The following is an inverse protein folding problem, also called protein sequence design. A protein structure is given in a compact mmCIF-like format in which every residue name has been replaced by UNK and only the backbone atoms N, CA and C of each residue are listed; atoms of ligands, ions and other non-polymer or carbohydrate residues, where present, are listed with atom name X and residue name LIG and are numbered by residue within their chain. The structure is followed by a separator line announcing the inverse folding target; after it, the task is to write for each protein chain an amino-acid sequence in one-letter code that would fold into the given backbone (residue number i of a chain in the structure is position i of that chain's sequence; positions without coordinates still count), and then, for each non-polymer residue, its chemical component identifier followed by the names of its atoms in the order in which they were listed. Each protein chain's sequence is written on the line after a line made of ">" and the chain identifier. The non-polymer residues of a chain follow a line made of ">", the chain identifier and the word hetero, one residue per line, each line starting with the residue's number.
data_IF_292302299584
#
_entry.id   IF_292302299584
#
_cell.length_a   1.000
_cell.length_b   1.000
_cell.length_c   1.000
_cell.angle_alpha   90.00
_cell.angle_beta   90.00
_cell.angle_gamma   90.00
#
_symmetry.space_group_name_H-M   'P 1'
#
loop_
_entity.id
_entity.type
_entity.pdbx_description
1 polymer ?
#
# COMPACT_ATOMS: atom_id res chain seq x y z
N UNK A 1 2.92 9.46 -71.00
CA UNK A 1 2.31 8.69 -70.26
C UNK A 1 1.77 8.70 -68.66
N UNK A 2 1.50 9.61 -68.36
CA UNK A 2 1.30 10.59 -66.96
C UNK A 2 -0.02 11.62 -66.67
N UNK A 3 -0.77 11.93 -67.88
CA UNK A 3 -1.98 12.69 -67.90
C UNK A 3 -3.17 11.64 -67.61
N UNK A 4 -2.82 10.07 -68.05
CA UNK A 4 -4.34 9.25 -67.99
C UNK A 4 -4.72 8.69 -66.95
N UNK A 5 -3.64 8.63 -65.96
CA UNK A 5 -3.99 7.97 -64.39
C UNK A 5 -4.98 9.11 -63.70
N UNK A 6 -4.65 9.95 -63.88
CA UNK A 6 -5.27 10.90 -62.64
C UNK A 6 -6.57 11.00 -63.28
N UNK A 7 -7.12 10.97 -64.46
CA UNK A 7 -8.30 11.14 -65.56
C UNK A 7 -8.90 9.29 -64.98
N UNK A 8 -8.40 8.82 -64.20
CA UNK A 8 -9.08 7.30 -64.19
C UNK A 8 -9.59 7.23 -62.39
N UNK A 9 -8.62 7.69 -61.36
CA UNK A 9 -8.89 7.76 -60.47
C UNK A 9 -10.21 8.85 -59.94
N UNK A 10 -10.62 9.83 -60.72
CA UNK A 10 -11.51 10.47 -60.32
C UNK A 10 -12.86 10.19 -60.98
N UNK A 11 -12.80 8.56 -61.36
CA UNK A 11 -13.77 8.02 -61.65
C UNK A 11 -14.34 6.77 -60.90
N UNK A 12 -13.17 6.53 -60.09
CA UNK A 12 -13.52 5.64 -58.61
C UNK A 12 -14.27 5.46 -57.89
N UNK A 13 -13.79 7.31 -57.42
CA UNK A 13 -14.47 7.84 -55.95
C UNK A 13 -15.60 9.14 -56.38
N UNK A 14 -16.94 8.51 -56.04
CA UNK A 14 -17.96 9.44 -56.35
C UNK A 14 -17.56 10.91 -55.70
N UNK A 15 -17.63 11.88 -56.04
CA UNK A 15 -17.93 13.14 -55.76
C UNK A 15 -18.93 13.21 -54.68
N UNK A 16 -18.75 14.09 -53.77
CA UNK A 16 -19.74 14.38 -52.38
C UNK A 16 -20.92 14.51 -52.58
N UNK A 17 -21.73 14.99 -53.94
CA UNK A 17 -22.64 15.26 -54.31
C UNK A 17 -23.62 13.82 -54.82
N UNK A 18 -22.66 13.40 -55.63
CA UNK A 18 -23.14 11.77 -56.10
C UNK A 18 -23.05 11.00 -54.79
N UNK A 19 -22.55 10.65 -54.03
CA UNK A 19 -22.92 10.21 -52.58
C UNK A 19 -24.33 10.91 -52.17
N UNK A 20 -24.25 12.20 -52.31
CA UNK A 20 -25.59 12.23 -51.84
C UNK A 20 -26.83 11.92 -52.47
N UNK A 21 -26.49 11.90 -53.80
CA UNK A 21 -27.58 11.67 -54.01
C UNK A 21 -27.39 10.11 -54.24
N UNK A 22 -26.77 9.19 -54.23
CA UNK A 22 -27.28 8.05 -53.98
C UNK A 22 -27.49 7.33 -52.53
N UNK A 23 -26.92 8.36 -51.41
CA UNK A 23 -27.74 8.16 -50.12
C UNK A 23 -29.37 8.48 -50.25
N UNK A 24 -29.86 9.82 -51.17
CA UNK A 24 -31.48 9.60 -51.26
C UNK A 24 -31.94 9.21 -51.45
N UNK A 25 -31.68 8.46 -52.75
CA UNK A 25 -32.38 7.18 -53.19
C UNK A 25 -32.37 5.65 -52.81
N UNK A 26 -31.29 5.98 -52.09
CA UNK A 26 -31.64 4.31 -51.20
C UNK A 26 -32.38 4.47 -49.90
N UNK A 27 -32.31 6.06 -49.75
CA UNK A 27 -33.58 6.61 -48.25
C UNK A 27 -35.02 6.14 -49.07
N UNK A 28 -35.00 6.92 -50.08
CA UNK A 28 -36.23 6.74 -50.58
C UNK A 28 -36.86 5.39 -51.79
N UNK A 29 -35.89 4.44 -51.92
CA UNK A 29 -36.34 2.96 -52.11
C UNK A 29 -36.68 2.28 -50.75
N UNK A 30 -36.06 2.48 -49.73
CA UNK A 30 -35.80 1.76 -48.94
C UNK A 30 -36.32 1.81 -47.17
N UNK A 31 -37.87 3.19 -47.27
CA UNK A 31 -38.07 3.34 -46.63
C UNK A 31 -38.02 2.49 -45.34
N UNK A 32 -38.85 1.40 -45.19
CA UNK A 32 -38.57 0.68 -44.50
C UNK A 32 -37.51 -0.19 -43.80
N UNK A 33 -36.42 -0.44 -44.43
CA UNK A 33 -35.38 -0.49 -43.77
C UNK A 33 -34.16 0.32 -43.21
N UNK A 34 -34.74 1.59 -43.34
CA UNK A 34 -34.13 3.08 -42.73
C UNK A 34 -35.21 3.30 -41.70
N UNK A 35 -36.40 3.33 -41.49
CA UNK A 35 -37.16 2.95 -39.93
C UNK A 35 -36.52 1.66 -39.41
N UNK A 36 -36.62 0.92 -39.83
CA UNK A 36 -35.53 -0.55 -38.95
C UNK A 36 -34.04 -0.14 -38.33
N UNK A 37 -33.31 0.54 -39.21
CA UNK A 37 -31.82 0.68 -38.57
C UNK A 37 -32.27 2.23 -37.57
N UNK A 38 -32.76 2.76 -37.99
CA UNK A 38 -33.34 4.28 -36.98
C UNK A 38 -34.07 3.62 -35.62
N UNK A 39 -34.50 2.50 -35.49
CA UNK A 39 -35.77 1.77 -34.11
C UNK A 39 -34.14 0.77 -33.60
N UNK A 40 -33.49 0.46 -34.13
CA UNK A 40 -32.64 -0.26 -33.83
C UNK A 40 -31.61 0.46 -32.51
N UNK A 41 -31.31 0.35 -31.42
CA UNK A 41 -30.99 1.28 -30.25
C UNK A 41 -29.56 0.88 -30.50
N UNK A 42 -28.90 2.35 -30.34
CA UNK A 42 -27.22 1.90 -31.23
C UNK A 42 -26.89 1.28 -29.75
N UNK A 43 -25.92 -0.30 -30.03
CA UNK A 43 -25.24 -0.68 -28.96
C UNK A 43 -23.98 0.14 -28.39
N UNK A 44 -23.54 0.70 -29.47
CA UNK A 44 -22.31 1.92 -28.69
C UNK A 44 -22.90 3.26 -27.51
N UNK A 45 -24.15 3.66 -28.14
CA UNK A 45 -24.62 4.30 -27.03
C UNK A 45 -24.90 3.69 -25.22
N UNK A 46 -25.86 2.25 -25.42
CA UNK A 46 -26.36 1.82 -24.53
C UNK A 46 -24.54 1.29 -23.89
N UNK A 47 -23.79 1.04 -24.06
CA UNK A 47 -22.24 0.56 -23.68
C UNK A 47 -22.11 1.99 -22.90
N UNK A 48 -22.01 3.00 -23.57
CA UNK A 48 -21.16 4.28 -22.92
C UNK A 48 -21.93 4.85 -21.65
N UNK A 49 -23.51 4.39 -22.04
CA UNK A 49 -24.13 4.67 -20.84
C UNK A 49 -24.08 4.25 -19.55
N UNK A 50 -23.23 2.65 -20.12
CA UNK A 50 -23.27 1.66 -18.86
C UNK A 50 -21.90 2.27 -18.39
N UNK A 51 -20.84 2.53 -18.77
CA UNK A 51 -19.78 3.15 -18.83
C UNK A 51 -19.72 4.33 -17.73
N UNK A 52 -20.56 5.20 -18.23
CA UNK A 52 -20.63 6.50 -17.61
C UNK A 52 -20.96 5.66 -16.29
N UNK A 53 -21.84 5.03 -16.17
CA UNK A 53 -22.89 4.76 -14.92
C UNK A 53 -22.05 4.24 -13.76
N UNK A 54 -21.50 3.16 -14.08
CA UNK A 54 -20.24 2.30 -13.75
C UNK A 54 -19.04 3.45 -13.08
N UNK A 55 -18.28 4.40 -14.05
CA UNK A 55 -17.56 5.38 -13.65
C UNK A 55 -18.30 6.49 -12.66
N UNK A 56 -19.38 6.67 -12.67
CA UNK A 56 -19.99 6.91 -11.51
C UNK A 56 -19.97 6.69 -10.09
N UNK A 57 -20.45 5.36 -10.33
CA UNK A 57 -20.97 4.22 -9.22
C UNK A 57 -19.17 4.47 -8.52
N UNK A 58 -18.04 3.97 -9.16
CA UNK A 58 -16.97 4.10 -8.48
C UNK A 58 -16.25 5.13 -8.13
N UNK A 59 -16.60 6.13 -8.81
CA UNK A 59 -16.91 7.99 -8.14
C UNK A 59 -17.21 8.52 -7.21
N UNK A 60 -18.73 7.77 -7.09
CA UNK A 60 -19.46 7.44 -5.59
C UNK A 60 -18.72 6.99 -4.75
N UNK A 61 -18.70 5.89 -4.46
CA UNK A 61 -18.16 5.08 -3.93
C UNK A 61 -16.55 4.94 -3.54
N UNK A 62 -15.78 5.61 -4.40
CA UNK A 62 -14.42 5.73 -3.72
C UNK A 62 -14.64 7.39 -3.26
N UNK A 63 -15.85 8.15 -3.24
CA UNK A 63 -15.86 9.34 -2.33
C UNK A 63 -16.01 8.98 -1.32
N UNK A 64 -17.30 8.15 -1.11
CA UNK A 64 -17.56 8.21 0.46
C UNK A 64 -16.38 6.89 1.28
N UNK A 65 -16.06 6.19 0.42
CA UNK A 65 -14.52 5.26 1.27
C UNK A 65 -14.03 6.35 1.87
N UNK A 66 -13.28 7.07 0.44
CA UNK A 66 -12.38 8.40 0.71
C UNK A 66 -12.58 9.12 2.07
N UNK A 67 -13.72 9.53 2.06
CA UNK A 67 -14.24 10.36 3.62
C UNK A 67 -14.10 9.88 4.73
N UNK A 68 -14.50 8.12 4.31
CA UNK A 68 -14.26 7.64 5.28
C UNK A 68 -13.34 7.37 6.32
N UNK A 69 -12.26 7.05 5.27
CA UNK A 69 -10.83 7.23 5.64
C UNK A 69 -10.19 8.38 6.47
N UNK A 70 -10.74 9.17 5.60
CA UNK A 70 -10.31 10.36 6.37
C UNK A 70 -10.80 10.69 7.62
N UNK A 71 -11.93 10.87 8.14
CA UNK A 71 -12.67 10.63 9.30
C UNK A 71 -12.08 9.81 10.27
N UNK A 72 -12.02 8.56 9.79
CA UNK A 72 -10.88 7.62 10.64
C UNK A 72 -10.17 7.87 11.54
N UNK A 73 -9.26 9.14 10.65
CA UNK A 73 -7.74 9.43 11.35
C UNK A 73 -7.18 9.71 12.79
N UNK A 74 -8.35 10.13 13.35
CA UNK A 74 -8.33 10.64 14.93
C UNK A 74 -9.44 9.98 15.56
N UNK A 75 -9.49 8.47 14.89
CA UNK A 75 -10.65 7.58 15.52
C UNK A 75 -9.28 6.39 16.55
N UNK A 76 -10.07 6.30 17.62
CA UNK A 76 -9.44 5.88 19.20
C UNK A 76 -9.79 3.87 19.00
N UNK A 77 -9.54 3.33 19.40
CA UNK A 77 -10.16 2.02 20.10
C UNK A 77 -11.40 2.27 20.68
N UNK A 78 -12.79 1.69 20.33
CA UNK A 78 -13.84 2.13 20.74
C UNK A 78 -14.53 3.01 19.96
N UNK A 79 -14.04 3.69 19.11
CA UNK A 79 -15.08 4.44 17.98
C UNK A 79 -15.50 3.81 16.84
N UNK A 80 -16.58 4.12 16.18
CA UNK A 80 -17.30 3.31 15.33
C UNK A 80 -16.23 3.63 13.97
N UNK A 81 -15.28 4.02 13.86
CA UNK A 81 -14.67 4.15 12.64
C UNK A 81 -13.25 3.66 12.78
N UNK A 82 -12.63 3.38 14.00
CA UNK A 82 -11.50 2.28 14.20
C UNK A 82 -11.50 1.34 13.41
N UNK A 83 -12.20 0.34 13.07
CA UNK A 83 -12.14 -0.54 12.00
C UNK A 83 -11.39 -0.22 11.01
N UNK A 84 -12.10 0.95 10.42
CA UNK A 84 -11.83 1.41 9.13
C UNK A 84 -10.29 2.40 9.06
N UNK A 85 -9.97 3.12 9.98
CA UNK A 85 -8.21 3.28 10.50
C UNK A 85 -7.80 2.51 10.33
N UNK A 86 -7.83 0.88 10.69
CA UNK A 86 -6.77 0.06 11.01
C UNK A 86 -6.52 -0.75 9.50
N UNK A 87 -8.31 -0.85 9.13
CA UNK A 87 -7.86 -1.51 7.46
C UNK A 87 -6.98 -0.55 6.87
N UNK A 88 -7.45 0.87 6.90
CA UNK A 88 -6.42 1.74 5.58
C UNK A 88 -5.06 1.60 6.09
N UNK A 89 -4.86 1.48 7.60
CA UNK A 89 -3.26 1.83 7.59
C UNK A 89 -2.81 0.10 7.09
N UNK A 90 -3.30 -0.98 7.33
CA UNK A 90 -2.93 -2.46 6.46
C UNK A 90 -2.65 -2.13 5.02
N UNK A 91 -4.31 -1.33 4.22
CA UNK A 91 -3.97 -1.18 2.77
C UNK A 91 -2.67 -0.57 2.59
N UNK A 92 -2.40 0.70 3.23
CA UNK A 92 -1.48 1.59 3.11
C UNK A 92 0.13 0.84 3.53
N UNK A 93 0.27 -0.20 4.18
CA UNK A 93 1.24 -1.51 4.07
C UNK A 93 1.76 -2.03 3.05
N UNK A 94 0.27 -2.72 2.58
CA UNK A 94 0.12 -3.73 1.37
C UNK A 94 0.56 -2.16 0.26
N UNK A 95 0.71 -1.32 -0.03
CA UNK A 95 1.08 -0.67 -1.29
C UNK A 95 3.07 -0.06 -1.00
N UNK A 96 3.33 -0.55 0.23
CA UNK A 96 5.08 -0.26 0.20
C UNK A 96 5.81 -1.83 0.30
N UNK A 97 5.79 -1.33 -1.22
CA UNK A 97 6.69 -2.85 -1.55
C UNK A 97 8.41 -3.18 -1.47
N UNK A 98 8.80 -2.11 -0.62
CA UNK A 98 9.78 -1.83 -0.06
C UNK A 98 10.13 -2.13 1.39
N UNK A 99 11.20 -3.20 2.11
CA UNK A 99 10.71 -3.64 3.52
C UNK A 99 11.62 -2.39 3.93
N UNK A 100 12.96 -1.78 3.72
CA UNK A 100 13.24 -0.57 4.33
C UNK A 100 11.99 0.59 4.73
N UNK A 101 11.29 1.54 4.06
CA UNK A 101 10.42 1.79 4.43
C UNK A 101 9.36 1.66 4.94
N UNK A 102 8.35 0.44 4.52
CA UNK A 102 7.52 -0.38 5.53
C UNK A 102 8.06 -0.43 6.71
N UNK A 103 9.28 -1.10 7.19
CA UNK A 103 9.78 -1.12 8.30
C UNK A 103 9.96 0.43 9.14
N UNK A 104 9.71 1.45 8.81
CA UNK A 104 9.51 2.84 9.61
C UNK A 104 8.30 3.05 9.90
N UNK A 105 7.30 2.33 8.08
CA UNK A 105 5.68 2.61 8.48
C UNK A 105 4.93 1.59 9.59
N UNK A 106 5.97 0.88 9.82
CA UNK A 106 5.33 0.01 11.26
C UNK A 106 5.58 0.44 12.48
N UNK A 107 6.88 1.27 13.07
CA UNK A 107 7.25 2.19 13.68
C UNK A 107 6.57 3.90 13.90
N UNK A 108 5.47 4.37 13.07
CA UNK A 108 4.71 5.26 12.91
C UNK A 108 3.52 4.46 13.07
N UNK A 109 2.72 3.62 12.61
CA UNK A 109 2.18 3.52 13.49
C UNK A 109 1.96 2.91 15.01
N UNK A 110 2.82 2.20 15.26
CA UNK A 110 3.30 2.48 16.73
C UNK A 110 2.95 3.68 17.44
N UNK A 111 4.11 4.67 17.12
CA UNK A 111 3.81 6.00 16.86
C UNK A 111 3.19 6.74 17.11
N UNK A 112 1.43 6.54 16.26
CA UNK A 112 0.53 6.77 16.14
C UNK A 112 -0.67 6.04 17.20
N UNK A 113 -0.29 4.91 17.78
CA UNK A 113 -0.70 4.13 19.10
C UNK A 113 -0.58 4.91 20.30
N UNK A 114 0.47 5.22 20.23
CA UNK A 114 0.85 5.85 21.87
C UNK A 114 0.11 7.86 21.88
N UNK A 115 -0.55 8.18 20.73
CA UNK A 115 -1.02 9.44 20.18
C UNK A 115 -2.45 8.47 20.56
N UNK A 116 -3.07 7.79 20.07
CA UNK A 116 -4.39 7.60 20.67
C UNK A 116 -3.90 6.90 22.22
N UNK A 117 -3.72 6.45 22.78
CA UNK A 117 -3.54 6.11 24.19
C UNK A 117 -3.63 7.67 25.06
N UNK A 118 -3.00 8.92 24.47
CA UNK A 118 -3.11 9.89 24.85
C UNK A 118 -4.76 10.60 24.61
N UNK A 119 -5.28 11.01 23.56
CA UNK A 119 -6.85 10.77 22.93
C UNK A 119 -8.02 9.93 23.84
N UNK A 120 -7.46 8.87 24.61
CA UNK A 120 -8.58 8.06 25.21
C UNK A 120 -8.36 8.16 26.57
N UNK A 121 -6.65 8.88 27.24
CA UNK A 121 -6.59 9.48 28.63
C UNK A 121 -7.51 10.90 29.28
N UNK A 122 -8.19 11.60 27.36
CA UNK A 122 -8.66 12.70 27.44
C UNK A 122 -10.63 12.13 27.72
N UNK A 123 -10.70 11.15 27.51
CA UNK A 123 -12.05 10.71 27.13
C UNK A 123 -12.24 9.87 28.67
N UNK A 124 -13.54 11.06 29.43
CA UNK A 124 -14.00 10.73 30.55
C UNK A 124 -14.95 8.86 30.20
N UNK A 125 -14.44 8.39 31.03
CA UNK A 125 -14.77 6.81 30.96
C UNK A 125 -14.76 5.86 30.20
N UNK A 126 -14.25 6.26 29.38
CA UNK A 126 -12.64 5.37 28.17
C UNK A 126 -12.56 3.85 29.04
N UNK A 127 -13.76 2.64 28.25
CA UNK A 127 -12.99 1.49 28.71
C UNK A 127 -12.00 1.01 28.98
N UNK A 128 -11.53 0.23 30.02
CA UNK A 128 -9.95 -0.17 30.27
C UNK A 128 -9.67 -1.21 28.69
N UNK A 129 -10.74 -1.61 28.48
CA UNK A 129 -10.45 -2.27 27.43
C UNK A 129 -9.84 -1.68 25.90
N UNK A 130 -10.31 -0.36 25.90
CA UNK A 130 -9.74 0.12 24.68
C UNK A 130 -8.58 0.51 25.08
N UNK A 131 -7.78 1.05 26.39
CA UNK A 131 -6.18 1.14 26.43
C UNK A 131 -5.16 0.19 26.22
N UNK A 132 -5.83 -1.45 26.38
CA UNK A 132 -5.51 -2.87 26.26
C UNK A 132 -4.92 -2.37 25.02
N UNK A 133 -6.61 -2.55 24.34
CA UNK A 133 -5.93 -2.31 22.84
C UNK A 133 -5.27 -1.69 21.91
N UNK A 134 -5.22 -0.39 22.22
CA UNK A 134 -4.25 0.73 21.77
C UNK A 134 -2.93 -0.18 22.48
N UNK A 135 -2.09 -0.24 23.25
CA UNK A 135 -0.73 -1.03 24.02
C UNK A 135 -1.05 -2.56 22.78
N UNK A 136 -1.73 -3.05 22.73
CA UNK A 136 -1.82 -4.82 21.74
C UNK A 136 -1.21 -4.10 20.67
N UNK A 137 -1.38 -3.21 19.92
CA UNK A 137 -1.97 -3.17 18.59
C UNK A 137 -0.41 -2.56 18.54
N UNK A 138 -0.05 -1.40 19.47
CA UNK A 138 1.55 -1.00 19.76
C UNK A 138 2.41 -1.83 19.90
N UNK A 139 2.26 -3.20 20.41
CA UNK A 139 3.34 -3.99 20.55
C UNK A 139 3.04 -4.71 19.09
N UNK A 140 2.22 -4.95 18.35
CA UNK A 140 2.05 -5.92 17.36
C UNK A 140 3.00 -4.85 16.22
N UNK A 141 3.04 -3.46 16.08
CA UNK A 141 3.53 -3.16 15.15
C UNK A 141 4.66 -2.22 15.59
N UNK A 142 5.59 -2.37 16.71
CA UNK A 142 7.00 -2.59 17.02
C UNK A 142 7.54 -3.16 17.20
N UNK A 143 7.08 -4.83 17.09
CA UNK A 143 7.55 -5.98 16.85
C UNK A 143 8.00 -5.76 16.00
N UNK A 144 7.35 -5.77 14.68
CA UNK A 144 7.01 -6.03 13.12
C UNK A 144 7.89 -4.80 12.63
N UNK A 145 8.20 -3.63 13.02
CA UNK A 145 8.96 -2.40 12.55
C UNK A 145 10.50 -2.92 13.02
N UNK A 146 11.07 -3.82 14.43
CA UNK A 146 11.74 -3.83 14.79
C UNK A 146 12.58 -5.31 13.96
N UNK A 147 11.76 -6.18 13.92
CA UNK A 147 12.46 -7.29 12.97
C UNK A 147 12.35 -7.09 11.63
N UNK A 148 11.76 -5.87 10.48
CA UNK A 148 12.57 -5.87 9.67
C UNK A 148 13.70 -4.55 9.52
N UNK A 149 13.52 -3.82 10.70
CA UNK A 149 14.82 -3.14 10.61
C UNK A 149 16.34 -4.27 10.74
N UNK A 150 16.14 -5.06 11.98
CA UNK A 150 17.28 -5.71 12.48
C UNK A 150 17.64 -7.06 11.76
N UNK A 151 16.49 -7.38 10.06
CA UNK A 151 16.89 -7.76 9.65
C UNK A 151 17.38 -6.92 8.09
N UNK A 152 16.99 -5.51 7.87
CA UNK A 152 17.75 -5.05 7.25
C UNK A 152 19.43 -4.32 7.23
N UNK A 153 19.06 -4.18 8.84
CA UNK A 153 20.43 -3.62 9.58
C UNK A 153 22.10 -4.60 9.50
N UNK A 154 21.24 -6.05 9.62
CA UNK A 154 22.39 -6.47 9.37
C UNK A 154 23.28 -6.93 8.28
N UNK A 155 22.12 -6.27 7.11
CA UNK A 155 23.26 -6.47 5.60
C UNK A 155 23.81 -5.19 4.87
N UNK A 156 23.48 -3.59 6.02
CA UNK A 156 23.37 -2.68 5.03
C UNK A 156 24.42 -1.76 6.47
N UNK A 157 23.82 -1.25 7.23
CA UNK A 157 24.81 -0.13 8.36
C UNK A 157 24.10 0.25 9.51
N UNK A 158 25.05 0.66 10.37
CA UNK A 158 25.22 0.90 11.66
C UNK A 158 23.31 1.99 12.06
N UNK A 159 23.70 2.49 11.30
CA UNK A 159 22.45 3.83 11.26
C UNK A 159 21.10 2.96 11.48
N UNK A 160 20.47 1.85 11.01
CA UNK A 160 19.26 1.34 11.29
C UNK A 160 19.46 0.91 12.61
N UNK A 161 20.27 0.43 12.86
CA UNK A 161 19.96 -0.12 14.44
C UNK A 161 20.11 0.99 15.86
N UNK A 162 21.08 2.19 14.97
CA UNK A 162 20.92 3.34 16.06
C UNK A 162 19.42 3.85 15.54
N UNK A 163 18.79 4.75 14.74
CA UNK A 163 17.22 4.82 14.53
C UNK A 163 16.58 4.14 15.37
N UNK A 164 16.65 2.49 15.72
CA UNK A 164 15.47 1.60 16.01
C UNK A 164 15.80 1.87 17.62
N UNK A 165 17.10 2.50 18.44
CA UNK A 165 17.15 2.37 19.74
C UNK A 165 16.78 3.58 20.05
N UNK A 166 17.08 4.44 19.35
CA UNK A 166 16.44 6.22 19.24
C UNK A 166 14.92 6.14 19.77
N UNK A 167 14.55 5.68 18.37
CA UNK A 167 13.07 5.53 18.18
C UNK A 167 12.62 4.90 19.66
N UNK A 168 12.89 3.72 19.99
CA UNK A 168 12.83 3.00 21.54
C UNK A 168 12.89 3.50 22.71
N UNK A 169 14.15 4.18 23.03
CA UNK A 169 13.76 5.10 23.81
C UNK A 169 13.15 6.35 23.91
N UNK A 170 12.27 7.21 22.55
CA UNK A 170 11.40 8.11 23.10
C UNK A 170 10.37 7.30 23.15
N UNK A 171 9.54 6.43 22.67
CA UNK A 171 8.37 5.94 23.29
C UNK A 171 8.55 5.28 24.41
N UNK A 172 9.83 5.01 24.55
CA UNK A 172 9.67 4.28 26.57
C UNK A 172 9.16 5.21 27.45
N UNK A 173 9.85 6.64 27.05
CA UNK A 173 9.71 7.98 27.53
C UNK A 173 8.61 8.61 27.55
N UNK A 174 7.77 8.17 26.48
CA UNK A 174 6.48 9.06 26.12
C UNK A 174 5.25 7.94 26.93
N UNK A 175 5.65 6.75 27.16
CA UNK A 175 4.46 5.56 27.50
C UNK A 175 4.74 5.67 29.18
N UNK A 176 5.90 5.87 29.95
CA UNK A 176 6.04 6.75 31.40
C UNK A 176 5.62 7.47 31.60
N UNK A 177 5.47 8.47 30.39
CA UNK A 177 4.19 9.89 31.45
C UNK A 177 2.89 9.35 31.38
N UNK A 178 2.36 8.71 30.25
CA UNK A 178 1.25 8.61 30.10
C UNK A 178 1.12 7.08 31.34
N UNK A 179 1.64 6.35 31.65
CA UNK A 179 1.27 5.49 33.21
C UNK A 179 0.97 5.75 34.35
N UNK A 180 1.11 7.01 34.48
CA UNK A 180 0.38 7.84 35.54
C UNK A 180 -1.36 7.76 35.35
N UNK A 181 -1.78 7.85 34.40
CA UNK A 181 -3.37 8.13 34.23
C UNK A 181 -3.76 7.01 33.76
N UNK A 182 -3.14 5.96 33.24
CA UNK A 182 -4.38 4.88 32.96
C UNK A 182 -4.67 4.07 33.95
N UNK A 183 -5.83 3.69 33.93
CA UNK A 183 -6.82 2.51 34.51
C UNK A 183 -5.82 1.19 34.90
N UNK A 184 -5.95 1.06 36.13
CA UNK A 184 -5.30 -0.05 37.02
C UNK A 184 -5.23 -1.61 36.02
N UNK A 185 -5.99 -1.81 35.44
CA UNK A 185 -6.32 -2.69 34.02
C UNK A 185 -5.78 -2.80 33.12
N UNK A 186 -5.20 -1.38 32.50
CA UNK A 186 -4.52 -0.82 31.51
C UNK A 186 -2.49 -1.20 32.13
N UNK A 187 -2.63 -0.81 33.14
CA UNK A 187 -0.81 -0.74 33.60
C UNK A 187 -0.52 -2.33 33.37
N UNK A 188 -1.17 -3.13 33.81
CA UNK A 188 -0.61 -4.73 33.69
C UNK A 188 -0.21 -5.28 32.32
N UNK A 189 -1.23 -4.53 31.31
CA UNK A 189 -0.43 -4.56 29.84
C UNK A 189 0.92 -3.59 29.34
N UNK A 190 0.99 -2.47 29.83
CA UNK A 190 2.05 -1.57 29.87
C UNK A 190 3.10 -2.27 30.28
N UNK A 191 3.15 -2.86 31.47
CA UNK A 191 4.62 -3.81 31.66
C UNK A 191 4.71 -4.19 30.55
N UNK A 192 4.25 -5.23 30.07
CA UNK A 192 3.96 -6.44 28.62
C UNK A 192 4.61 -5.23 27.61
N UNK A 193 4.77 -3.95 27.67
CA UNK A 193 4.74 -2.98 26.25
C UNK A 193 5.83 -2.85 26.46
N UNK A 194 6.19 -2.45 28.21
CA UNK A 194 7.67 -1.72 28.60
C UNK A 194 8.49 -2.72 28.44
N UNK A 195 8.49 -3.85 28.81
CA UNK A 195 9.57 -5.25 28.75
C UNK A 195 9.89 -5.21 27.14
N UNK A 196 8.69 -5.40 26.64
CA UNK A 196 8.93 -5.36 24.81
C UNK A 196 10.00 -3.68 24.19
N UNK A 197 9.54 -3.06 24.64
CA UNK A 197 10.27 -2.08 24.35
C UNK A 197 11.70 -2.02 24.77
N UNK A 198 12.36 -2.49 25.98
CA UNK A 198 13.43 -2.62 26.28
C UNK A 198 14.28 -3.80 25.79
N UNK A 199 13.54 -5.04 25.60
CA UNK A 199 14.52 -6.02 24.36
C UNK A 199 14.39 -5.44 22.87
N UNK A 200 13.97 -4.69 22.54
CA UNK A 200 13.55 -4.30 21.22
C UNK A 200 15.05 -3.09 21.51
N UNK A 201 15.16 -2.05 22.27
CA UNK A 201 16.28 -1.25 22.51
C UNK A 201 17.54 -2.04 23.23
N UNK A 202 17.75 -3.17 23.81
CA UNK A 202 18.93 -3.97 23.68
C UNK A 202 19.10 -4.74 22.52
N UNK A 203 18.39 -5.10 21.97
CA UNK A 203 18.96 -6.26 20.60
C UNK A 203 19.50 -5.30 20.13
N UNK A 204 18.42 -3.88 19.66
CA UNK A 204 19.33 -2.60 18.12
C UNK A 204 20.63 -1.78 18.95
N UNK A 205 20.84 -2.31 20.38
CA UNK A 205 22.28 -1.76 20.91
C UNK A 205 22.90 -3.29 20.29
N UNK A 206 22.96 -4.35 20.82
CA UNK A 206 24.04 -5.14 20.80
C UNK A 206 24.52 -5.63 18.80
N UNK A 207 23.28 -5.29 18.33
CA UNK A 207 23.41 -5.38 16.83
C UNK A 207 23.97 -4.42 16.19
N UNK A 208 24.02 -3.30 16.95
CA UNK A 208 25.17 -2.03 16.47
C UNK A 208 26.32 -2.35 16.86
N UNK A 209 26.97 -2.67 18.21
CA UNK A 209 28.14 -2.94 18.89
C UNK A 209 28.93 -4.21 17.66
N UNK A 210 28.15 -4.51 16.84
CA UNK A 210 28.61 -5.56 16.30
C UNK A 210 28.73 -5.37 14.50
N UNK A 211 27.72 -4.01 14.31
CA UNK A 211 28.14 -3.48 13.04
C UNK A 211 29.51 -3.37 11.86
N UNK A 212 30.47 -3.43 13.05
CA UNK A 212 31.69 -3.51 12.30
C UNK A 212 32.34 -5.07 12.39
N UNK A 213 31.38 -6.24 12.43
CA UNK A 213 31.91 -7.09 12.49
C UNK A 213 31.84 -7.86 11.23
N UNK A 214 32.43 -8.92 10.57
CA UNK A 214 32.08 -9.77 9.64
C UNK A 214 30.83 -10.66 9.87
N UNK A 215 30.72 -10.70 11.23
CA UNK A 215 29.42 -11.62 11.28
C UNK A 215 28.54 -10.73 12.56
N UNK A 216 27.46 -10.12 12.23
CA UNK A 216 26.47 -9.37 12.95
C UNK A 216 25.70 -10.18 13.52
N UNK A 217 24.88 -10.71 13.24
CA UNK A 217 23.41 -11.65 13.25
C UNK A 217 23.63 -12.89 13.03
N UNK A 218 23.54 -14.18 13.78
CA UNK A 218 23.86 -15.62 14.46
C UNK A 218 22.65 -16.06 13.13
N UNK A 219 22.39 -15.86 12.22
CA UNK A 219 21.22 -16.33 11.37
C UNK A 219 20.13 -16.89 12.50
N UNK A 220 19.85 -17.03 13.84
CA UNK A 220 18.40 -16.75 13.92
C UNK A 220 17.62 -16.02 14.40
N UNK A 221 16.27 -15.89 14.58
CA UNK A 221 15.28 -14.48 14.65
C UNK A 221 14.58 -15.35 15.71
N UNK A 222 13.76 -13.73 16.53
CA UNK A 222 12.37 -14.23 17.83
C UNK A 222 11.65 -13.04 17.13
N UNK A 223 10.69 -12.58 17.99
CA UNK A 223 9.63 -12.24 17.73
C UNK A 223 9.77 -10.71 17.57
N UNK A 224 10.72 -9.89 17.73
CA UNK A 224 11.67 -9.33 17.60
C UNK A 224 13.17 -9.11 16.76
N UNK A 225 12.83 -9.85 16.05
CA UNK A 225 13.57 -10.09 14.72
C UNK A 225 15.47 -11.00 15.22
N UNK A 226 16.10 -10.53 14.07
CA UNK A 226 17.39 -11.20 14.05
C UNK A 226 17.97 -10.98 15.38
N UNK A 227 18.90 -11.95 15.83
CA UNK A 227 19.61 -12.24 17.51
C UNK A 227 21.43 -12.01 16.66
N UNK A 228 21.78 -11.11 17.51
CA UNK A 228 23.28 -11.01 17.61
C UNK A 228 23.61 -11.94 17.50
N UNK A 229 24.99 -12.24 16.68
CA UNK A 229 25.91 -13.38 16.95
C UNK A 229 26.56 -13.31 18.19
N UNK A 230 26.89 -14.58 18.61
CA UNK A 230 27.21 -14.57 19.85
C UNK A 230 29.02 -15.23 19.86
N UNK A 231 29.40 -16.01 18.51
CA UNK A 231 30.92 -15.26 18.07
C UNK A 231 31.75 -14.23 18.29
N UNK A 232 33.01 -14.76 18.74
CA UNK A 232 33.81 -13.28 18.60
C UNK A 232 33.81 -12.15 17.33
N UNK A 233 33.72 -11.07 17.63
CA UNK A 233 33.81 -10.13 16.29
C UNK A 233 34.92 -9.92 15.50
N UNK A 234 35.24 -10.62 15.00
CA UNK A 234 36.07 -10.31 14.07
C UNK A 234 36.20 -8.78 12.89
N UNK A 235 36.85 -8.14 12.90
CA UNK A 235 36.82 -6.31 12.29
C UNK A 235 36.70 -6.82 10.79
N UNK A 236 35.61 -5.97 10.07
CA UNK A 236 35.59 -6.30 8.96
C UNK A 236 36.97 -5.36 8.28
N UNK A 237 38.10 -6.20 7.67
CA UNK A 237 39.43 -5.91 6.97
C UNK A 237 38.71 -3.91 6.40
N UNK A 238 39.72 -3.01 7.10
CA UNK A 238 39.66 -1.84 5.85
C UNK A 238 40.11 -2.15 4.46
N UNK A 239 38.98 -1.36 3.71
CA UNK A 239 38.98 -1.60 2.54
C UNK A 239 40.23 -0.93 2.30
N UNK A 240 41.81 -1.35 2.14
CA UNK A 240 42.91 -0.43 1.65
C UNK A 240 42.39 0.97 0.36
N UNK A 241 41.92 1.84 1.06
CA UNK A 241 42.23 3.33 0.04
C UNK A 241 43.48 3.33 -0.67
N UNK A 242 43.95 2.59 -1.69
CA UNK A 242 45.45 2.77 -1.81
C UNK A 242 45.70 4.29 -1.97
N UNK A 243 47.09 4.64 -1.42
CA UNK A 243 46.99 6.60 -1.40
C UNK A 243 46.60 7.16 -2.81
N UNK A 244 45.93 8.00 -3.04
CA UNK A 244 45.70 8.75 -4.09
C UNK A 244 46.96 9.74 -4.09
N UNK A 245 47.57 9.62 -5.90
CA UNK A 245 49.15 10.23 -5.90
C UNK A 245 48.69 12.01 -5.69
N UNK A 246 48.96 12.61 -4.98
CA UNK A 246 49.03 14.14 -4.63
C UNK A 246 50.21 14.70 -5.81
N UNK A 247 49.42 14.62 -6.57
CA UNK A 247 49.64 15.79 -7.82
C UNK A 247 48.88 17.08 -7.39
N UNK A 248 50.32 17.92 -7.03
CA UNK A 248 50.20 19.19 -6.74
C UNK A 248 49.04 20.12 -8.11
N UNK A 249 49.00 21.43 -7.73
CA UNK A 249 47.63 21.97 -8.17
C UNK A 249 48.99 22.86 -9.67
N UNK A 250 48.17 22.43 -10.68
CA UNK A 250 48.50 23.91 -11.73
C UNK A 250 48.43 23.39 -13.18
N UNK A 251 48.03 23.74 -14.04
CA UNK A 251 47.96 23.51 -15.45
C UNK A 251 46.39 22.51 -16.24
N UNK A 252 46.01 24.21 -17.08
CA UNK A 252 44.32 24.50 -17.65
C UNK A 252 44.87 23.13 -18.66
N UNK A 253 43.68 22.88 -19.60
CA UNK A 253 43.98 22.18 -21.03
C UNK A 253 43.66 20.97 -21.45
N UNK A 254 42.85 20.34 -21.82
CA UNK A 254 41.83 20.47 -23.00
C UNK A 254 40.56 19.07 -23.26
N UNK A 255 39.47 19.62 -23.79
CA UNK A 255 38.56 18.95 -24.56
C UNK A 255 38.84 17.07 -24.95
N UNK A 256 37.46 16.73 -24.08
CA UNK A 256 36.66 15.11 -24.82
C UNK A 256 37.08 13.84 -24.96
N UNK A 257 36.01 12.80 -24.53
CA UNK A 257 35.62 11.59 -24.44
C UNK A 257 35.88 11.18 -25.90
N UNK A 258 36.42 9.91 -26.06
CA UNK A 258 34.79 8.80 -26.11
C UNK A 258 34.53 7.50 -25.56
N UNK A 259 33.66 7.06 -24.87
CA UNK A 259 33.05 6.09 -24.99
C UNK A 259 33.25 4.48 -25.21
N UNK A 260 33.31 3.63 -24.54
CA UNK A 260 33.55 2.23 -25.12
C UNK A 260 32.85 1.31 -23.53
N UNK A 261 31.70 0.96 -24.06
CA UNK A 261 30.89 -0.25 -23.85
C UNK A 261 31.55 -1.83 -23.04
N UNK A 262 31.05 -2.53 -22.28
CA UNK A 262 31.09 -3.57 -21.58
C UNK A 262 31.37 -4.56 -22.11
N UNK A 263 32.80 -5.53 -21.73
CA UNK A 263 33.70 -6.79 -22.04
C UNK A 263 32.96 -7.55 -21.10
N UNK A 264 32.03 -8.44 -21.64
CA UNK A 264 31.84 -10.20 -21.61
C UNK A 264 33.20 -10.81 -21.55
N UNK A 265 33.65 -11.45 -20.06
CA UNK A 265 34.20 -13.17 -20.37
C UNK A 265 34.37 -13.22 -18.59
N UNK A 266 34.42 -14.72 -18.62
CA UNK A 266 33.80 -15.82 -18.88
C UNK A 266 34.12 -16.77 -17.74
N UNK A 267 33.05 -17.89 -17.43
CA UNK A 267 32.95 -18.87 -16.24
C UNK A 267 33.58 -20.00 -16.68
N UNK A 268 34.60 -20.61 -15.91
CA UNK A 268 34.69 -21.76 -15.50
C UNK A 268 34.01 -22.94 -14.92
N UNK A 269 33.08 -23.93 -16.33
CA UNK A 269 32.16 -24.76 -15.12
C UNK A 269 33.19 -25.95 -13.92
N UNK A 270 32.28 -25.92 -13.06
CA UNK A 270 32.27 -27.15 -12.40
C UNK A 270 30.92 -28.30 -12.46
N UNK A 271 31.01 -29.93 -12.80
CA UNK A 271 30.47 -30.86 -12.84
C UNK A 271 30.03 -31.32 -11.15
N UNK A 272 28.98 -31.88 -11.29
CA UNK A 272 27.89 -32.23 -9.99
C UNK A 272 28.95 -33.70 -9.67
N UNK A 273 28.53 -33.93 -8.17
CA UNK A 273 28.64 -35.04 -7.17
C UNK A 273 27.67 -35.20 -6.20
N UNK A 274 27.21 -36.06 -6.26
CA UNK A 274 27.02 -36.91 -5.38
C UNK A 274 25.61 -36.76 -4.26
N UNK A 275 23.89 -37.23 -4.75
CA UNK A 275 22.94 -37.45 -4.07
C UNK A 275 22.79 -37.64 -2.84
N UNK A 276 22.21 -37.34 -1.89
CA UNK A 276 21.22 -37.66 -0.37
C UNK A 276 20.18 -37.71 -0.77
N UNK A 277 19.36 -38.65 -0.23
CA UNK A 277 17.87 -39.38 0.02
C UNK A 277 17.08 -38.45 0.62
N UNK A 278 16.38 -38.16 -0.53
CA UNK A 278 15.18 -37.01 -0.57
C UNK A 278 14.06 -38.10 0.87
N UNK A 279 13.81 -37.53 2.07
CA UNK A 279 12.75 -37.93 2.78
C UNK A 279 11.11 -37.48 2.52
N UNK A 280 10.23 -38.92 3.06
CA UNK A 280 9.34 -38.63 2.22
C UNK A 280 8.39 -37.11 2.40
N UNK A 281 7.25 -37.18 1.31
CA UNK A 281 6.68 -35.42 2.13
C UNK A 281 5.48 -36.38 2.93
N UNK A 282 5.77 -34.99 3.93
CA UNK A 282 4.83 -34.88 4.92
C UNK A 282 3.41 -34.76 4.43
N UNK A 283 1.93 -35.14 4.64
CA UNK A 283 1.14 -34.81 3.91
C UNK A 283 0.62 -32.94 4.77
N UNK A 284 0.25 -31.74 3.83
CA UNK A 284 -0.03 -30.83 4.19
C UNK A 284 -1.31 -31.22 4.49
N UNK A 285 -1.81 -30.03 5.86
CA UNK A 285 -3.21 -29.90 6.11
C UNK A 285 -3.98 -29.24 5.17
N UNK A 286 -4.93 -29.85 4.86
CA UNK A 286 -6.25 -29.28 4.11
C UNK A 286 -7.14 -28.45 4.88
N UNK A 287 -6.91 -27.03 4.31
CA UNK A 287 -7.54 -26.10 4.82
C UNK A 287 -8.96 -26.45 4.89
N UNK A 288 -9.33 -26.92 6.29
CA UNK A 288 -11.03 -26.93 6.49
C UNK A 288 -11.47 -25.85 6.48
N UNK A 289 -12.78 -25.67 5.29
CA UNK A 289 -13.25 -24.20 5.27
C UNK A 289 -14.30 -24.41 6.42
N UNK A 290 -14.21 -23.23 7.22
CA UNK A 290 -15.15 -23.05 8.31
C UNK A 290 -16.82 -23.47 8.58
N UNK A 291 -17.24 -23.70 9.06
CA UNK A 291 -18.59 -24.83 8.56
C UNK A 291 -19.49 -23.24 9.38
N UNK A 292 -20.12 -22.69 8.39
CA UNK A 292 -20.72 -21.34 9.20
C UNK A 292 -22.36 -21.78 9.67
N UNK A 293 -21.81 -21.92 10.86
CA UNK A 293 -23.36 -21.83 11.97
C UNK A 293 -24.22 -21.03 11.78
N UNK A 294 -25.08 -20.84 11.12
CA UNK A 294 -26.31 -20.39 11.06
C UNK A 294 -26.78 -19.57 12.28
N UNK A 295 -26.47 -18.55 13.01
CA UNK A 295 -27.14 -17.95 13.77
C UNK A 295 -28.47 -17.85 14.07
N UNK A 296 -29.48 -18.21 14.70
CA UNK A 296 -30.83 -17.99 14.81
C UNK A 296 -31.15 -16.26 14.46
N UNK A 297 -32.12 -16.05 13.58
CA UNK A 297 -32.54 -14.58 13.38
C UNK A 297 -32.55 -13.70 14.58
N UNK A 298 -31.88 -12.53 14.46
CA UNK A 298 -32.24 -11.95 15.49
C UNK A 298 -33.45 -10.81 14.61
N UNK A 299 -34.37 -10.68 15.71
CA UNK A 299 -35.62 -9.88 15.81
C UNK A 299 -35.25 -8.18 15.39
N UNK A 300 -35.21 -8.03 14.81
CA UNK A 300 -35.25 -6.18 14.56
C UNK A 300 -36.23 -5.26 14.58
N UNK A 301 -36.43 -4.65 15.81
CA UNK A 301 -37.95 -3.93 16.30
C UNK A 301 -37.94 -3.04 14.83
N UNK A 302 -39.05 -2.95 14.28
CA UNK A 302 -39.37 -1.78 13.10
C UNK A 302 -38.94 -0.36 13.36
N UNK A 303 -38.43 0.54 12.49
CA UNK A 303 -38.43 1.63 12.66
C UNK A 303 -39.77 2.11 12.70
N UNK A 304 -39.83 3.44 13.57
CA UNK A 304 -40.82 4.27 13.86
C UNK A 304 -41.37 4.49 12.28
N UNK A 305 -42.81 4.37 11.87
CA UNK A 305 -43.61 5.09 10.56
C UNK A 305 -43.41 6.24 11.44
N UNK A 306 -42.70 7.51 10.68
CA UNK A 306 -42.92 8.75 10.74
C UNK A 306 -42.51 9.89 10.90
N UNK A 307 -41.68 10.08 9.88
CA UNK A 307 -41.29 12.04 9.89
C UNK A 307 -40.20 12.00 8.27
N UNK A 308 -40.44 13.04 7.50
CA UNK A 308 -39.78 13.72 6.66
C UNK A 308 -40.14 13.11 4.63
N UNK A 309 -41.70 13.79 4.66
CA UNK A 309 -42.03 13.59 3.38
C UNK A 309 -40.78 15.11 2.29
N UNK A 310 -40.12 14.94 2.09
CA UNK A 310 -39.04 15.63 1.13
C UNK A 310 -37.93 15.42 0.15
N UNK A 311 -37.28 14.70 0.74
CA UNK A 311 -35.89 13.79 -0.02
C UNK A 311 -36.22 13.24 -1.66
N UNK A 312 -38.10 12.77 -1.47
CA UNK A 312 -38.06 12.23 -3.45
C UNK A 312 -38.75 13.14 -3.72
N UNK A 313 -38.59 14.53 -4.05
CA UNK A 313 -39.20 15.41 -4.67
C UNK A 313 -37.67 15.97 -5.35
N UNK A 314 -36.42 16.00 -5.20
CA UNK A 314 -35.22 16.47 -5.59
C UNK A 314 -35.03 15.90 -7.03
N UNK A 315 -35.88 14.53 -7.12
CA UNK A 315 -35.44 13.76 -8.35
C UNK A 315 -36.36 13.69 -9.77
N UNK A 316 -37.26 14.76 -9.27
CA UNK A 316 -38.18 14.86 -10.72
C UNK A 316 -37.79 16.46 -10.99
N UNK A 317 -36.58 16.74 -11.62
CA UNK A 317 -36.15 18.16 -12.22
C UNK A 317 -36.21 17.39 -14.19
N UNK A 318 -37.12 18.04 -15.06
CA UNK A 318 -36.87 17.94 -16.55
C UNK A 318 -36.02 18.54 -16.82
N UNK A 319 -34.91 17.90 -17.16
CA UNK A 319 -33.75 18.68 -18.22
C UNK A 319 -34.53 18.75 -19.38
N UNK A 320 -35.25 19.88 -19.67
CA UNK A 320 -35.33 20.42 -21.08
C UNK A 320 -35.45 21.46 -21.29
N UNK A 321 -35.00 21.89 -22.39
CA UNK A 321 -34.60 23.29 -23.23
C UNK A 321 -33.18 24.16 -22.72
N UNK A 322 -32.17 24.33 -23.86
CA UNK A 322 -31.71 24.78 -24.64
C UNK A 322 -31.57 24.86 -25.94
N UNK A 323 -32.48 25.75 -26.20
CA UNK A 323 -32.48 25.73 -27.77
C UNK A 323 -31.17 26.96 -28.32
N UNK A 324 -31.06 26.86 -29.26
CA UNK A 324 -29.86 28.26 -29.64
C UNK A 324 -30.79 29.16 -30.36
N UNK A 325 -30.36 30.77 -30.13
CA UNK A 325 -30.68 31.81 -30.95
C UNK A 325 -29.30 32.40 -30.22
N UNK A 326 -28.20 32.65 -31.86
CA UNK A 326 -28.80 33.94 -32.82
C UNK A 326 -29.81 35.28 -32.48
#
# INVERSE_FOLDING_TARGET
>A
MLPALAAYEQHLNPDPAARDRMRARLLADFPAAVREAQSRPDPTARRRRFAVALAASVALIGSVTGMSVLLSRDAVPGDALYAVKRSAESAELGLIFREHPRAFKHLEFADARVTELGALLDRPGAPAADFARALADFESDAAAGSRLLTELGADTDDQLFAALADWTTKEISRLKTASVALPPAARQRLEITMALLERIRQRASELRQRAGCLTITSGAADDIGALPATERCVPVPAREVGPLPSTGASGRAVVSSPTSTPSVADTPASTPSARAPVPPPIPLPQPSLPQVSTPPPVEVPAPPTGLLPGLLDLLKLPFGLLGPNR
#
